data_IF_772083809214
#
_entry.id   IF_772083809214
#
_cell.length_a   1.000
_cell.length_b   1.000
_cell.length_c   1.000
_cell.angle_alpha   90.00
_cell.angle_beta   90.00
_cell.angle_gamma   90.00
#
_symmetry.space_group_name_H-M   'P 1'
#
loop_
_entity.id
_entity.type
_entity.pdbx_description
1 polymer ?
#
# COMPACT_ATOMS: atom_id res chain seq x y z
N UNK A 1 28.29 2.39 -15.94
CA UNK A 1 27.92 3.12 -16.83
C UNK A 1 26.21 3.09 -17.21
N UNK A 2 25.55 2.58 -16.43
CA UNK A 2 24.07 2.51 -16.64
C UNK A 2 23.40 3.16 -16.13
N UNK A 3 23.66 3.57 -15.08
CA UNK A 3 22.79 4.42 -14.69
C UNK A 3 22.58 6.08 -15.50
N UNK A 4 23.49 6.56 -16.40
CA UNK A 4 22.92 7.41 -17.12
C UNK A 4 21.73 7.12 -18.02
N UNK A 5 21.85 5.75 -19.09
CA UNK A 5 20.96 5.90 -19.67
C UNK A 5 19.49 4.73 -18.59
N UNK A 6 19.25 5.07 -17.81
CA UNK A 6 18.31 4.71 -17.09
C UNK A 6 17.66 6.03 -16.81
N UNK A 7 18.55 7.21 -16.54
CA UNK A 7 18.12 8.54 -15.91
C UNK A 7 17.26 9.06 -17.40
N UNK A 8 18.29 8.76 -18.50
CA UNK A 8 17.55 9.85 -19.64
C UNK A 8 15.86 8.81 -19.98
N UNK A 9 15.46 7.69 -19.88
CA UNK A 9 14.56 6.84 -20.24
C UNK A 9 13.78 7.52 -19.58
N UNK A 10 13.90 7.94 -18.34
CA UNK A 10 13.22 8.83 -17.11
C UNK A 10 13.14 9.67 -17.59
N UNK A 11 13.96 10.62 -18.24
CA UNK A 11 13.42 11.96 -18.34
C UNK A 11 12.00 11.63 -20.04
N UNK A 12 12.30 10.92 -20.85
CA UNK A 12 11.46 11.39 -21.75
C UNK A 12 9.98 10.12 -21.71
N UNK A 13 9.71 9.74 -20.71
CA UNK A 13 8.31 8.85 -20.17
C UNK A 13 8.64 9.69 -18.43
N UNK A 14 8.94 10.76 -18.35
CA UNK A 14 9.27 11.19 -16.49
C UNK A 14 7.53 11.15 -16.17
N UNK A 15 6.83 11.44 -17.09
CA UNK A 15 5.02 11.54 -16.61
C UNK A 15 4.38 9.81 -16.28
N UNK A 16 4.64 9.24 -16.34
CA UNK A 16 4.52 7.55 -15.97
C UNK A 16 4.49 7.27 -14.53
N UNK A 17 5.97 7.70 -13.87
CA UNK A 17 5.74 7.62 -12.36
C UNK A 17 4.80 8.41 -11.62
N UNK A 18 4.76 9.59 -12.05
CA UNK A 18 3.65 10.35 -11.43
C UNK A 18 2.31 10.21 -11.92
N UNK A 19 1.73 9.60 -12.84
CA UNK A 19 0.88 9.10 -13.32
C UNK A 19 -0.23 8.00 -12.50
N UNK A 20 0.99 6.98 -12.54
CA UNK A 20 0.99 6.05 -11.30
C UNK A 20 0.76 6.51 -10.14
N UNK A 21 1.58 7.02 -9.03
CA UNK A 21 1.26 7.65 -8.19
C UNK A 21 0.15 8.45 -7.76
N UNK A 22 -0.33 9.30 -8.98
CA UNK A 22 -1.52 9.91 -8.85
C UNK A 22 -2.82 8.77 -8.72
N UNK A 23 -3.18 8.03 -9.79
CA UNK A 23 -3.71 7.08 -9.59
C UNK A 23 -4.02 5.99 -8.61
N UNK A 24 -3.08 5.83 -7.82
CA UNK A 24 -2.63 5.22 -6.91
C UNK A 24 -3.53 6.06 -5.68
N UNK A 25 -3.50 7.30 -5.38
CA UNK A 25 -3.80 8.31 -4.69
C UNK A 25 -5.49 8.05 -4.67
N UNK A 26 -5.92 8.43 -6.86
CA UNK A 26 -7.44 8.19 -6.49
C UNK A 26 -7.90 6.88 -6.32
N UNK A 27 -7.43 5.85 -6.15
CA UNK A 27 -8.02 4.70 -6.03
C UNK A 27 -7.85 4.66 -4.21
N UNK A 28 -6.97 4.96 -3.61
CA UNK A 28 -6.98 5.29 -2.00
C UNK A 28 -8.15 6.13 -1.68
N UNK A 29 -8.83 7.37 -2.45
CA UNK A 29 -10.36 7.55 -2.32
C UNK A 29 -11.39 7.18 -2.02
N UNK A 30 -11.35 6.32 -3.57
CA UNK A 30 -12.41 5.38 -3.83
C UNK A 30 -12.41 4.60 -2.23
N UNK A 31 -10.68 3.80 -1.85
CA UNK A 31 -10.95 2.51 -1.35
C UNK A 31 -11.22 3.46 -0.19
N UNK A 32 -11.26 4.16 0.67
CA UNK A 32 -11.38 5.34 2.12
C UNK A 32 -13.16 5.31 2.31
N UNK A 33 -13.77 5.97 0.85
CA UNK A 33 -15.08 6.15 0.95
C UNK A 33 -15.98 4.69 0.89
N UNK A 34 -15.46 3.92 0.25
CA UNK A 34 -16.22 2.60 0.45
C UNK A 34 -15.42 1.35 1.20
N UNK A 35 -14.48 2.06 2.21
CA UNK A 35 -14.17 1.24 3.35
C UNK A 35 -15.49 1.13 4.35
N UNK A 36 -16.06 2.21 4.72
CA UNK A 36 -17.20 2.06 5.82
C UNK A 36 -18.31 1.44 5.41
N UNK A 37 -18.88 1.61 4.04
CA UNK A 37 -20.11 0.62 4.11
C UNK A 37 -19.50 -0.97 3.19
N UNK A 38 -18.39 -1.08 3.52
CA UNK A 38 -18.21 -2.43 3.18
C UNK A 38 -17.73 -3.14 4.45
N UNK A 39 -16.98 -2.49 5.44
CA UNK A 39 -17.01 -3.03 6.67
C UNK A 39 -18.16 -3.33 7.26
N UNK A 40 -19.30 -2.61 7.15
CA UNK A 40 -20.51 -2.26 8.03
C UNK A 40 -21.36 -3.36 7.34
N UNK A 41 -21.26 -3.75 6.16
CA UNK A 41 -22.21 -4.82 5.50
C UNK A 41 -21.44 -5.99 5.57
N UNK A 42 -20.32 -6.54 5.46
CA UNK A 42 -19.92 -7.93 5.59
C UNK A 42 -18.94 -8.15 6.72
N UNK A 43 -19.28 -7.37 7.93
CA UNK A 43 -18.64 -7.45 9.08
C UNK A 43 -17.07 -7.04 8.71
N UNK A 44 -16.51 -6.45 10.10
CA UNK A 44 -15.06 -6.05 10.03
C UNK A 44 -13.90 -6.73 10.00
N UNK A 45 -13.91 -8.00 10.25
CA UNK A 45 -12.76 -9.01 10.07
C UNK A 45 -12.75 -9.75 8.65
N UNK A 46 -14.43 -9.93 7.98
CA UNK A 46 -14.32 -10.41 6.67
C UNK A 46 -13.60 -9.65 5.71
N UNK A 47 -14.31 -7.92 5.84
CA UNK A 47 -13.56 -7.32 5.18
C UNK A 47 -12.18 -6.94 5.21
N UNK A 48 -11.45 -6.65 6.16
CA UNK A 48 -10.17 -6.79 6.25
C UNK A 48 -9.38 -8.04 5.31
N UNK A 49 -10.12 -9.34 5.96
CA UNK A 49 -9.39 -10.74 5.31
C UNK A 49 -9.49 -10.19 3.22
N UNK A 50 -10.81 -9.68 3.51
CA UNK A 50 -10.26 -9.90 1.31
C UNK A 50 -9.99 -8.24 0.92
N UNK A 51 -9.95 -7.20 2.01
CA UNK A 51 -8.93 -6.39 1.37
C UNK A 51 -7.30 -6.62 1.61
N UNK A 52 -7.18 -7.46 2.66
CA UNK A 52 -5.81 -8.07 2.07
C UNK A 52 -5.21 -8.80 0.80
N UNK A 53 -6.35 -10.01 1.08
CA UNK A 53 -6.22 -10.51 -0.23
C UNK A 53 -6.18 -9.92 -1.46
N UNK A 54 -7.49 -9.26 -1.96
CA UNK A 54 -6.80 -8.08 -2.61
C UNK A 54 -5.72 -7.41 -3.17
N UNK A 55 -5.16 -6.80 -2.11
CA UNK A 55 -4.00 -6.33 -2.07
C UNK A 55 -2.79 -7.08 -2.16
N UNK A 56 -2.31 -8.64 -1.78
CA UNK A 56 -1.82 -9.26 -2.33
C UNK A 56 -1.84 -9.61 -3.50
N UNK A 57 -3.00 -9.87 -4.14
CA UNK A 57 -3.05 -10.19 -5.79
C UNK A 57 -2.74 -9.10 -6.58
N UNK A 58 -3.81 -7.84 -6.20
CA UNK A 58 -2.69 -6.46 -6.70
C UNK A 58 -1.47 -6.76 -7.62
N UNK A 59 -0.46 -6.41 -5.95
CA UNK A 59 1.12 -6.63 -5.81
C UNK A 59 1.99 -7.83 -7.02
N UNK A 60 0.94 -9.11 -6.81
CA UNK A 60 1.35 -9.86 -6.79
C UNK A 60 1.30 -10.09 -8.81
N UNK A 61 0.26 -9.38 -9.43
CA UNK A 61 -0.11 -8.91 -11.02
C UNK A 61 1.16 -8.25 -10.87
N UNK A 62 1.08 -7.13 -10.38
CA UNK A 62 2.04 -5.50 -10.53
C UNK A 62 3.51 -6.38 -11.05
N UNK A 63 3.49 -7.29 -10.42
CA UNK A 63 5.03 -8.15 -10.57
C UNK A 63 5.67 -8.60 -12.24
N UNK A 64 4.43 -9.22 -12.79
CA UNK A 64 4.03 -9.73 -14.02
C UNK A 64 3.63 -9.23 -14.66
N UNK A 65 3.06 -8.02 -14.90
CA UNK A 65 2.78 -7.09 -15.87
C UNK A 65 3.61 -6.25 -16.37
N UNK A 66 3.91 -6.68 -17.74
CA UNK A 66 4.62 -5.49 -18.64
C UNK A 66 4.71 -4.48 -19.41
N UNK A 67 3.20 -4.22 -19.48
CA UNK A 67 2.50 -3.17 -19.99
C UNK A 67 1.78 -2.23 -18.93
N UNK A 68 1.83 -1.09 -19.64
CA UNK A 68 1.56 0.13 -18.82
C UNK A 68 0.15 0.38 -18.35
N UNK A 69 -0.49 0.39 -19.06
CA UNK A 69 -2.07 0.55 -18.52
C UNK A 69 -2.25 -0.65 -17.95
N UNK A 70 -1.82 -2.05 -17.76
CA UNK A 70 -2.62 -3.14 -16.48
C UNK A 70 -1.76 -2.44 -15.34
N UNK A 71 -0.79 -2.07 -15.55
CA UNK A 71 -0.04 -1.54 -14.12
C UNK A 71 -0.99 -0.62 -13.45
N UNK A 72 -1.17 0.40 -14.30
CA UNK A 72 -2.35 1.84 -13.57
C UNK A 72 -3.48 0.82 -13.52
N UNK A 73 -3.45 -0.05 -13.70
CA UNK A 73 -5.04 -0.72 -13.49
C UNK A 73 -5.16 -1.35 -11.98
N UNK A 74 -3.94 -2.01 -11.89
CA UNK A 74 -3.27 -2.62 -10.90
C UNK A 74 -3.09 -1.93 -9.35
N UNK A 75 -2.26 -0.94 -10.18
CA UNK A 75 -1.77 0.12 -8.80
C UNK A 75 -3.32 0.95 -8.46
N UNK A 76 -4.33 1.16 -9.14
CA UNK A 76 -5.93 1.58 -8.83
C UNK A 76 -5.99 0.76 -7.52
N UNK A 77 -6.27 -0.64 -7.56
CA UNK A 77 -6.66 -1.62 -7.04
C UNK A 77 -5.90 -1.69 -5.63
N UNK A 78 -4.47 -1.88 -5.66
CA UNK A 78 -3.57 -1.65 -4.73
C UNK A 78 -4.10 -0.72 -3.85
N UNK A 79 -4.20 0.37 -4.34
CA UNK A 79 -4.40 1.55 -3.23
C UNK A 79 -6.00 1.64 -2.85
N UNK A 80 -7.10 1.35 -3.64
CA UNK A 80 -8.22 0.83 -3.45
C UNK A 80 -7.98 0.04 -2.28
N UNK A 81 -7.30 -1.17 -2.32
CA UNK A 81 -6.89 -2.31 -1.14
C UNK A 81 -6.35 -1.85 -0.16
N UNK A 82 -5.42 -0.65 -0.02
CA UNK A 82 -4.46 0.00 0.89
C UNK A 82 -5.68 0.59 2.09
N UNK A 83 -6.36 1.75 1.35
CA UNK A 83 -7.18 2.05 2.62
C UNK A 83 -8.20 1.78 2.96
N UNK A 84 -8.79 0.65 2.65
CA UNK A 84 -9.43 -0.33 2.96
C UNK A 84 -9.51 -0.98 4.06
N UNK A 85 -8.02 -1.56 3.67
CA UNK A 85 -7.04 -2.24 4.90
C UNK A 85 -6.73 -1.58 6.06
N UNK A 86 -6.12 -0.50 5.97
CA UNK A 86 -5.91 0.33 6.92
C UNK A 86 -7.00 0.98 7.80
N UNK A 87 -8.21 1.41 7.27
CA UNK A 87 -9.69 1.92 7.73
C UNK A 87 -10.21 0.68 8.94
N UNK A 88 -10.41 -0.67 8.05
CA UNK A 88 -10.88 -2.02 9.01
C UNK A 88 -10.08 -1.96 9.95
N UNK A 89 -8.60 -2.10 9.82
CA UNK A 89 -6.92 -2.39 10.66
C UNK A 89 -7.66 -1.33 11.82
N UNK A 90 -7.56 -0.05 11.72
CA UNK A 90 -7.65 0.73 13.00
C UNK A 90 -8.77 0.68 14.04
N UNK A 91 -9.72 0.52 12.98
CA UNK A 91 -11.38 0.17 13.63
C UNK A 91 -11.36 -0.92 14.28
N UNK A 92 -11.11 -1.45 14.10
CA UNK A 92 -10.56 -3.17 14.79
C UNK A 92 -9.95 -3.27 16.20
N UNK A 93 -8.71 -1.90 16.05
CA UNK A 93 -8.07 -2.00 16.88
C UNK A 93 -8.62 -1.47 18.41
N UNK A 94 -9.44 -0.49 17.67
CA UNK A 94 -10.21 0.57 19.19
C UNK A 94 -11.29 0.04 19.64
N UNK A 95 -11.90 -1.05 18.73
CA UNK A 95 -12.93 -2.75 18.82
C UNK A 95 -12.79 -2.83 20.34
N UNK A 96 -11.09 -3.80 19.84
CA UNK A 96 -11.08 -4.61 21.14
C UNK A 96 -10.39 -3.85 22.09
N UNK A 97 -10.19 -2.72 22.14
CA UNK A 97 -9.64 -1.74 23.73
C UNK A 97 -11.02 -0.87 24.09
N UNK A 98 -11.40 -1.08 25.22
CA UNK A 98 -12.17 -0.08 26.14
C UNK A 98 -12.34 0.86 25.61
N UNK A 99 -13.19 2.38 25.88
CA UNK A 99 -13.04 3.50 25.71
C UNK A 99 -12.28 4.33 26.62
N UNK A 100 -11.50 3.43 27.16
CA UNK A 100 -10.77 4.40 28.37
C UNK A 100 -9.18 4.46 27.71
N UNK A 101 -8.64 3.88 26.85
CA UNK A 101 -7.65 3.29 26.35
C UNK A 101 -7.52 3.74 24.74
N UNK A 102 -8.24 3.65 23.85
CA UNK A 102 -8.67 4.29 22.46
C UNK A 102 -7.36 4.87 22.31
N UNK A 103 -6.88 6.51 23.07
CA UNK A 103 -5.80 7.29 22.33
C UNK A 103 -4.71 6.69 22.75
N UNK A 104 -4.25 5.69 23.73
CA UNK A 104 -3.19 4.92 23.81
C UNK A 104 -3.22 3.84 22.50
N UNK A 105 -4.27 3.23 22.37
CA UNK A 105 -3.86 2.21 20.91
C UNK A 105 -3.62 3.21 19.91
N UNK A 106 -4.33 4.07 19.71
CA UNK A 106 -4.20 4.64 18.36
C UNK A 106 -2.08 5.28 18.44
N UNK A 107 -1.82 5.72 19.60
CA UNK A 107 -0.02 5.87 19.39
C UNK A 107 0.72 4.66 19.49
N UNK A 108 -0.05 3.89 19.78
CA UNK A 108 0.69 2.71 19.56
C UNK A 108 1.21 2.17 18.04
N UNK A 109 0.08 2.19 17.62
CA UNK A 109 -0.16 1.91 15.94
C UNK A 109 0.31 2.49 15.49
N UNK A 110 0.27 4.14 15.43
CA UNK A 110 1.22 5.38 14.53
C UNK A 110 2.47 4.75 15.03
N UNK A 111 3.08 4.85 16.19
CA UNK A 111 4.37 4.17 16.46
C UNK A 111 4.89 3.18 15.60
N UNK A 112 4.33 1.68 15.59
CA UNK A 112 4.28 0.85 14.90
C UNK A 112 4.40 0.88 13.43
N UNK A 113 3.59 1.81 12.81
CA UNK A 113 3.92 1.95 11.83
C UNK A 113 4.93 3.24 11.01
N UNK A 114 5.61 4.27 12.01
CA UNK A 114 6.47 4.97 11.86
C UNK A 114 7.78 3.83 12.02
N UNK A 115 8.04 2.51 12.87
CA UNK A 115 8.76 1.81 13.09
C UNK A 115 9.52 0.92 12.21
N UNK A 116 7.75 0.79 11.11
CA UNK A 116 7.75 -0.07 9.96
C UNK A 116 8.92 0.82 8.73
N UNK A 117 8.35 1.83 8.54
CA UNK A 117 8.99 2.89 7.65
C UNK A 117 10.51 3.32 7.91
N UNK A 118 11.00 3.04 9.32
CA UNK A 118 12.34 3.33 9.26
C UNK A 118 13.20 2.00 9.14
N UNK A 119 12.44 1.02 9.57
CA UNK A 119 12.69 -0.10 9.14
C UNK A 119 13.10 -0.36 7.37
N UNK A 120 12.58 -0.36 6.69
CA UNK A 120 12.16 0.02 5.08
C UNK A 120 13.53 1.20 5.14
N UNK A 121 13.46 2.04 5.29
CA UNK A 121 14.70 2.52 4.70
C UNK A 121 15.82 2.58 5.28
N UNK A 122 16.23 1.61 6.48
CA UNK A 122 17.33 1.41 6.58
C UNK A 122 17.77 -0.74 5.70
N UNK A 123 16.63 -1.02 5.66
CA UNK A 123 16.80 -1.61 4.58
C UNK A 123 17.27 -1.16 2.84
N UNK A 124 17.12 0.05 2.60
CA UNK A 124 17.16 0.46 1.31
C UNK A 124 18.73 1.06 1.11
N UNK A 125 18.91 1.60 2.73
CA UNK A 125 20.91 1.71 2.95
C UNK A 125 21.98 1.05 2.81
N UNK A 126 21.08 -0.29 3.15
CA UNK A 126 22.28 -1.69 2.76
C UNK A 126 21.88 -2.25 1.37
N UNK A 127 20.79 -2.48 0.66
CA UNK A 127 20.35 -2.72 -0.41
C UNK A 127 20.50 -1.63 -1.68
N UNK A 128 21.34 -1.91 -2.33
CA UNK A 128 21.70 -0.68 -3.40
C UNK A 128 20.92 -1.15 -4.80
N UNK A 129 20.27 -2.01 -4.93
CA UNK A 129 19.52 -2.78 -6.26
C UNK A 129 18.45 -2.81 -5.87
N UNK A 130 18.03 -2.16 -6.85
CA UNK A 130 16.29 -1.76 -6.58
C UNK A 130 15.27 -2.85 -6.74
N UNK A 131 15.94 -3.59 -7.36
CA UNK A 131 15.37 -4.73 -7.68
C UNK A 131 14.94 -6.04 -6.55
N UNK A 132 16.04 -6.09 -5.63
CA UNK A 132 16.09 -6.77 -4.75
C UNK A 132 15.23 -6.40 -3.54
N UNK A 133 15.05 -4.91 -3.59
CA UNK A 133 14.54 -3.97 -2.58
C UNK A 133 12.83 -4.46 -2.87
N UNK A 134 11.99 -4.47 -4.38
CA UNK A 134 10.50 -4.74 -4.44
C UNK A 134 10.56 -6.19 -4.30
N UNK A 135 11.29 -7.18 -3.93
CA UNK A 135 11.47 -8.33 -3.98
C UNK A 135 11.05 -8.57 -1.90
N UNK A 136 12.17 -8.04 -1.33
CA UNK A 136 11.83 -7.90 -0.22
C UNK A 136 10.54 -7.42 0.53
N UNK A 137 9.90 -6.39 -0.10
CA UNK A 137 8.83 -5.55 -0.02
C UNK A 137 7.71 -6.06 -0.22
N UNK A 138 7.27 -7.46 -1.20
CA UNK A 138 6.53 -8.08 -1.47
C UNK A 138 6.38 -9.41 -0.41
N UNK A 139 7.41 -9.56 0.38
CA UNK A 139 7.43 -10.58 1.35
C UNK A 139 6.45 -10.07 2.48
N UNK A 140 5.18 -10.72 2.74
CA UNK A 140 4.06 -10.54 3.89
C UNK A 140 5.15 -10.69 5.19
#
# INVERSE_FOLDING_TARGET
SSSFFQWNLLCERSYIPALVQSMYFVGYLFGSLLSGTLSDAFGRKISLTVSVALQAAAFIGASFVTSHTALIILIFFAGLSIASSIACQYTLIIEMIGPDHRTIAGIINELFWKAGWLLIILVAYFIRDWRTFMLIGAAP
#
